data_IF_132648424252
#
_entry.id   IF_132648424252
#
_cell.length_a   1.000
_cell.length_b   1.000
_cell.length_c   1.000
_cell.angle_alpha   90.00
_cell.angle_beta   90.00
_cell.angle_gamma   90.00
#
_symmetry.space_group_name_H-M   'P 1'
#
loop_
_entity.id
_entity.type
_entity.pdbx_description
1 polymer ?
#
# COMPACT_ATOMS: atom_id res chain seq x y z
N UNK A 1 8.50 8.34 23.97
CA UNK A 1 8.97 9.27 22.95
C UNK A 1 10.11 9.19 22.05
N UNK A 2 9.79 8.76 20.49
CA UNK A 2 11.23 8.86 20.09
C UNK A 2 12.11 9.97 19.92
N UNK A 3 12.91 10.02 20.22
CA UNK A 3 13.58 11.16 20.37
C UNK A 3 14.26 11.77 19.02
N UNK A 4 14.37 10.53 17.98
CA UNK A 4 15.01 10.93 16.39
C UNK A 4 13.44 10.85 15.63
N UNK A 5 12.44 11.71 15.58
CA UNK A 5 11.57 11.97 15.50
C UNK A 5 11.87 13.13 15.27
N UNK A 6 11.47 13.84 14.03
CA UNK A 6 12.40 15.49 14.13
C UNK A 6 10.47 16.00 14.19
N UNK A 7 10.01 15.79 13.74
CA UNK A 7 8.63 16.60 13.63
C UNK A 7 7.56 15.49 12.98
N UNK A 8 6.34 15.38 13.07
CA UNK A 8 4.59 14.97 13.00
C UNK A 8 4.40 15.77 11.21
N UNK A 9 4.27 14.69 10.40
CA UNK A 9 3.67 14.92 9.31
C UNK A 9 2.17 15.08 8.98
N UNK A 10 1.52 13.64 9.81
CA UNK A 10 0.39 13.31 9.55
C UNK A 10 -0.34 12.57 11.41
N UNK A 11 -0.72 13.33 12.27
CA UNK A 11 -1.36 12.56 13.67
C UNK A 11 -2.30 11.55 13.09
N UNK A 12 -2.43 11.13 14.35
CA UNK A 12 -2.91 9.80 14.41
C UNK A 12 -4.88 10.16 13.58
N UNK A 13 -5.23 10.84 13.89
CA UNK A 13 -6.63 11.50 13.83
C UNK A 13 -6.67 12.15 12.58
N UNK A 14 -6.07 12.24 11.90
CA UNK A 14 -5.88 12.66 10.30
C UNK A 14 -5.64 11.49 9.43
N UNK A 15 -4.63 10.51 10.19
CA UNK A 15 -4.68 9.38 9.29
C UNK A 15 -6.40 8.99 9.01
N UNK A 16 -6.91 8.38 10.56
CA UNK A 16 -8.27 7.90 10.83
C UNK A 16 -8.91 8.34 9.94
N UNK A 17 -9.10 9.62 9.93
CA UNK A 17 -9.80 10.61 8.68
C UNK A 17 -9.78 10.13 7.49
N UNK A 18 -8.57 10.22 6.86
CA UNK A 18 -8.47 9.79 5.75
C UNK A 18 -8.71 8.68 5.35
N UNK A 19 -7.91 7.57 6.17
CA UNK A 19 -8.45 6.12 5.96
C UNK A 19 -9.90 6.05 5.70
N UNK A 20 -10.85 6.82 6.52
CA UNK A 20 -12.64 6.42 6.10
C UNK A 20 -13.20 7.15 4.37
N UNK A 21 -11.96 8.28 4.51
CA UNK A 21 -12.39 9.12 3.43
C UNK A 21 -12.02 7.92 1.83
N UNK A 22 -10.79 7.59 2.03
CA UNK A 22 -10.39 6.32 1.04
C UNK A 22 -10.95 5.17 1.18
N UNK A 23 -11.39 4.46 2.29
CA UNK A 23 -12.80 2.89 2.15
C UNK A 23 -13.48 3.78 1.61
N UNK A 24 -14.74 5.10 1.69
CA UNK A 24 -15.56 5.62 1.14
C UNK A 24 -15.41 5.14 -0.26
N UNK A 25 -14.32 6.06 -1.12
CA UNK A 25 -13.75 6.17 -2.90
C UNK A 25 -13.89 4.49 -3.32
N UNK A 26 -13.25 3.32 -2.44
CA UNK A 26 -12.98 2.35 -2.87
C UNK A 26 -14.68 1.12 -2.45
N UNK A 27 -15.60 1.90 -2.05
CA UNK A 27 -16.45 1.04 -1.32
C UNK A 27 -17.28 1.29 -3.00
N UNK A 28 -17.77 2.78 -3.49
CA UNK A 28 -18.04 3.60 -4.83
C UNK A 28 -17.85 2.60 -5.63
N UNK A 29 -15.83 2.67 -5.84
CA UNK A 29 -15.57 1.87 -7.26
C UNK A 29 -16.21 0.29 -7.41
N UNK A 30 -15.89 -0.32 -5.87
CA UNK A 30 -16.31 -1.38 -5.86
C UNK A 30 -17.60 -1.68 -6.41
N UNK A 31 -18.71 -0.70 -5.74
CA UNK A 31 -20.07 -1.13 -6.20
C UNK A 31 -20.40 -1.46 -7.63
N UNK A 32 -19.28 0.20 -8.44
CA UNK A 32 -19.70 0.28 -9.94
C UNK A 32 -19.36 -0.71 -10.69
N UNK A 33 -18.10 -1.68 -10.25
CA UNK A 33 -17.94 -2.61 -10.75
C UNK A 33 -18.30 -4.03 -11.04
N UNK A 34 -19.17 -4.37 -9.59
CA UNK A 34 -19.66 -5.26 -9.59
C UNK A 34 -21.28 -4.99 -9.73
N UNK A 35 -21.51 -3.75 -10.22
CA UNK A 35 -22.70 -4.21 -10.94
C UNK A 35 -22.48 -3.94 -12.84
N UNK A 36 -21.42 -3.44 -13.20
CA UNK A 36 -20.68 -3.78 -14.39
C UNK A 36 -20.74 -5.37 -14.41
N UNK A 37 -20.68 -5.96 -13.55
CA UNK A 37 -20.27 -7.45 -13.93
C UNK A 37 -21.89 -8.38 -13.57
N UNK A 38 -22.98 -7.44 -13.50
CA UNK A 38 -24.43 -8.01 -13.19
C UNK A 38 -24.66 -7.99 -12.20
N UNK A 39 -23.78 -7.55 -10.51
CA UNK A 39 -24.25 -8.15 -9.83
C UNK A 39 -24.90 -6.42 -8.89
N UNK A 40 -25.46 -6.77 -7.97
CA UNK A 40 -26.39 -5.82 -7.61
C UNK A 40 -26.42 -5.94 -5.78
N UNK A 41 -25.48 -6.55 -5.31
CA UNK A 41 -25.20 -6.73 -3.92
C UNK A 41 -23.16 -6.93 -4.13
N UNK A 42 -22.64 -6.39 -2.71
CA UNK A 42 -21.19 -6.63 -2.46
C UNK A 42 -20.62 -8.22 -2.35
N UNK A 43 -20.70 -8.63 -3.25
CA UNK A 43 -20.88 -10.36 -3.56
C UNK A 43 -19.39 -10.74 -2.40
N UNK A 44 -19.55 -11.13 -1.80
CA UNK A 44 -18.62 -11.98 -0.33
C UNK A 44 -17.79 -12.56 -1.32
N UNK A 45 -17.63 -13.23 -2.32
CA UNK A 45 -16.74 -14.36 -2.81
C UNK A 45 -15.85 -13.19 -4.03
N UNK A 46 -15.98 -12.11 -4.42
CA UNK A 46 -15.87 -11.78 -5.32
C UNK A 46 -14.20 -10.11 -5.69
N UNK A 47 -14.50 -10.05 -3.99
CA UNK A 47 -13.65 -9.11 -3.44
C UNK A 47 -12.41 -9.59 -2.47
N UNK A 48 -10.79 -9.30 -3.40
CA UNK A 48 -10.13 -9.06 -2.48
C UNK A 48 -8.88 -8.12 -1.89
N UNK A 49 -8.82 -8.06 -1.28
CA UNK A 49 -7.69 -6.95 -0.43
C UNK A 49 -6.52 -7.16 -0.28
N UNK A 50 -5.55 -7.21 -0.84
CA UNK A 50 -4.18 -7.67 -1.47
C UNK A 50 -3.17 -6.56 -0.32
N UNK A 51 -2.44 -6.66 0.71
CA UNK A 51 -1.49 -5.75 1.31
C UNK A 51 0.01 -6.42 0.86
N UNK A 52 0.37 -5.59 0.78
CA UNK A 52 1.96 -5.52 0.16
C UNK A 52 2.82 -5.30 1.45
N UNK A 53 3.28 -6.63 2.20
CA UNK A 53 3.86 -6.92 3.43
C UNK A 53 5.22 -6.27 3.10
N UNK A 54 5.85 -5.56 4.57
CA UNK A 54 4.98 -5.64 5.88
C UNK A 54 4.42 -4.01 5.48
N UNK A 55 5.06 -3.19 4.96
CA UNK A 55 4.55 -1.85 5.33
C UNK A 55 3.18 -1.57 5.47
N UNK A 56 2.53 -2.04 4.64
CA UNK A 56 1.14 -1.86 4.45
C UNK A 56 0.46 -2.89 5.43
N UNK A 57 0.76 -3.27 6.57
CA UNK A 57 0.14 -4.06 7.47
C UNK A 57 -1.00 -3.39 8.45
N UNK A 58 -0.45 -1.70 9.17
CA UNK A 58 -1.32 -1.16 9.60
C UNK A 58 -2.57 -0.48 8.92
N UNK A 59 -1.86 0.45 7.69
CA UNK A 59 -2.40 0.85 6.98
C UNK A 59 -4.15 -0.03 6.18
N UNK A 60 -3.73 -1.30 5.99
CA UNK A 60 -4.77 -2.21 5.41
C UNK A 60 -5.66 -2.65 6.76
N UNK A 61 -4.83 -3.05 8.04
CA UNK A 61 -6.06 -2.88 9.00
C UNK A 61 -6.86 -2.10 9.29
N UNK A 62 -6.55 -0.55 9.14
CA UNK A 62 -7.37 -0.20 9.14
C UNK A 62 -8.51 0.33 8.23
N UNK A 63 -7.99 0.24 7.23
CA UNK A 63 -9.13 0.01 6.07
C UNK A 63 -9.99 -0.89 5.96
N UNK A 64 -10.06 -2.40 6.23
CA UNK A 64 -10.63 -3.36 5.93
C UNK A 64 -11.63 -3.43 7.25
N UNK A 65 -11.44 -2.40 8.33
CA UNK A 65 -12.46 -2.06 8.90
C UNK A 65 -13.41 -1.01 8.95
N UNK A 66 -13.01 -0.27 7.69
CA UNK A 66 -14.14 0.44 7.17
C UNK A 66 -15.02 0.52 5.97
N UNK A 67 -14.96 -0.99 5.50
CA UNK A 67 -15.39 -1.52 4.45
C UNK A 67 -16.48 -2.79 4.74
N UNK A 68 -18.05 -2.24 4.66
CA UNK A 68 -18.83 -3.03 5.46
C UNK A 68 -19.61 -4.08 4.65
N UNK A 69 -18.34 -5.05 4.17
CA UNK A 69 -18.42 -6.22 3.15
C UNK A 69 -17.93 -7.09 3.57
N UNK A 70 -18.49 -8.28 3.91
CA UNK A 70 -17.19 -9.55 3.49
C UNK A 70 -16.44 -9.57 2.38
N UNK A 71 -15.00 -9.83 2.70
CA UNK A 71 -14.23 -9.75 1.55
C UNK A 71 -12.92 -10.80 2.07
N UNK A 72 -12.14 -10.86 0.85
CA UNK A 72 -10.79 -12.23 1.46
C UNK A 72 -9.32 -11.08 1.51
N UNK A 73 -8.58 -11.71 2.03
CA UNK A 73 -7.27 -10.96 2.19
C UNK A 73 -6.58 -12.15 1.59
N UNK A 74 -5.31 -11.68 0.40
CA UNK A 74 -4.67 -11.82 -0.02
C UNK A 74 -3.73 -11.28 0.64
N UNK A 75 -2.06 -11.96 0.85
CA UNK A 75 -0.97 -11.19 1.23
C UNK A 75 0.30 -11.13 -0.31
N UNK A 76 0.82 -10.10 0.06
CA UNK A 76 2.02 -10.40 -0.75
C UNK A 76 3.46 -9.68 -0.16
N UNK A 77 4.26 -10.60 -0.46
CA UNK A 77 5.62 -9.79 0.48
C UNK A 77 6.22 -9.26 -1.18
N UNK A 78 7.21 -8.33 -1.15
CA UNK A 78 8.02 -8.11 -1.96
C UNK A 78 9.42 -7.85 -1.32
N UNK A 79 10.17 -8.54 -1.79
CA UNK A 79 11.83 -8.52 -1.28
C UNK A 79 12.59 -7.42 -2.13
N UNK A 80 12.91 -6.39 -1.38
CA UNK A 80 13.94 -5.69 -2.22
C UNK A 80 15.49 -5.67 -1.59
N UNK A 81 16.85 -6.30 -2.67
CA UNK A 81 17.68 -7.17 -1.80
C UNK A 81 18.34 -5.27 -1.89
N UNK A 82 18.93 -4.89 -1.13
CA UNK A 82 20.44 -3.95 -0.88
C UNK A 82 21.39 -5.52 -0.72
N UNK A 83 21.93 -5.44 -1.72
CA UNK A 83 22.99 -6.33 -1.72
C UNK A 83 23.92 -6.05 -2.41
N UNK A 84 25.41 -5.77 -2.02
CA UNK A 84 26.71 -5.32 -2.80
C UNK A 84 27.02 -6.01 -4.24
N UNK A 85 26.06 -6.37 -5.00
CA UNK A 85 26.32 -6.23 -5.86
C UNK A 85 25.94 -5.30 -7.13
N UNK A 86 26.91 -4.61 -7.61
CA UNK A 86 27.09 -4.16 -9.17
C UNK A 86 25.77 -4.04 -10.37
N UNK A 87 25.09 -4.91 -9.65
CA UNK A 87 23.85 -5.03 -10.95
C UNK A 87 22.29 -5.37 -9.93
N UNK A 88 21.54 -3.90 -9.84
CA UNK A 88 20.50 -4.11 -8.76
C UNK A 88 19.15 -5.40 -9.86
N UNK A 89 19.43 -6.59 -9.19
CA UNK A 89 18.26 -7.27 -9.45
C UNK A 89 17.02 -6.19 -8.64
N UNK A 90 15.55 -6.01 -9.33
CA UNK A 90 15.00 -5.32 -9.25
C UNK A 90 14.28 -6.25 -7.84
N UNK A 91 12.66 -5.18 -7.59
CA UNK A 91 11.98 -6.01 -6.60
C UNK A 91 11.40 -7.25 -7.18
N UNK A 92 11.63 -8.39 -6.26
CA UNK A 92 11.12 -9.72 -6.83
C UNK A 92 9.94 -10.47 -5.59
N UNK A 93 9.31 -11.30 -5.96
CA UNK A 93 8.37 -11.70 -4.96
C UNK A 93 8.92 -12.89 -3.82
N UNK A 94 9.04 -12.31 -2.74
CA UNK A 94 9.17 -12.79 -1.17
C UNK A 94 8.27 -14.18 -1.29
N UNK A 95 6.94 -14.02 -1.49
CA UNK A 95 5.75 -15.25 -1.51
C UNK A 95 4.95 -15.25 -2.66
N UNK A 96 4.50 -16.31 -3.07
CA UNK A 96 3.79 -17.00 -4.01
C UNK A 96 2.68 -15.90 -3.78
N UNK A 97 2.01 -15.49 -4.98
CA UNK A 97 0.76 -14.87 -5.08
C UNK A 97 -0.56 -15.57 -4.19
N UNK A 98 -1.86 -15.29 -4.24
CA UNK A 98 -2.87 -15.81 -3.52
C UNK A 98 -3.54 -16.85 -4.84
N UNK A 99 -4.28 -17.12 -4.54
CA UNK A 99 -4.61 -18.37 -5.26
C UNK A 99 -6.15 -17.30 -6.13
N UNK A 100 -6.64 -17.93 -7.33
CA UNK A 100 -7.98 -17.97 -7.22
C UNK A 100 -8.34 -16.43 -8.07
N UNK A 101 -7.33 -16.00 -8.32
CA UNK A 101 -7.25 -14.14 -8.71
C UNK A 101 -8.46 -14.12 -10.08
N UNK A 102 -8.80 -14.98 -10.73
CA UNK A 102 -8.93 -14.33 -11.82
C UNK A 102 -10.55 -14.24 -11.48
N UNK A 103 -11.08 -12.97 -12.62
CA UNK A 103 -12.28 -12.56 -12.90
C UNK A 103 -12.84 -12.23 -10.82
N UNK A 104 -11.76 -11.66 -10.06
CA UNK A 104 -11.61 -10.97 -8.52
C UNK A 104 -11.80 -9.34 -8.71
N UNK A 105 -12.48 -8.76 -8.14
CA UNK A 105 -12.13 -7.24 -7.84
C UNK A 105 -11.05 -7.02 -6.87
N UNK A 106 -10.15 -6.48 -6.86
CA UNK A 106 -8.60 -6.55 -6.20
C UNK A 106 -8.00 -5.15 -6.20
N UNK A 107 -7.94 -5.16 -4.86
CA UNK A 107 -7.28 -3.56 -4.53
C UNK A 107 -6.19 -4.18 -3.60
N UNK A 108 -4.90 -4.00 -4.55
CA UNK A 108 -3.77 -3.96 -3.53
C UNK A 108 -3.83 -2.23 -3.31
N UNK A 109 -2.54 -2.55 -2.01
CA UNK A 109 -2.43 -1.66 -0.86
C UNK A 109 -1.08 -1.60 -0.27
N UNK A 110 -0.30 -0.69 -0.49
CA UNK A 110 1.12 -0.21 -0.45
C UNK A 110 1.56 0.91 1.12
N UNK A 111 2.10 0.90 1.57
CA UNK A 111 2.05 1.98 2.87
C UNK A 111 2.83 3.31 1.78
N UNK A 112 3.87 3.10 0.73
CA UNK A 112 4.26 3.98 0.29
C UNK A 112 4.83 4.22 -0.97
N UNK A 113 4.06 5.25 -2.20
CA UNK A 113 4.59 5.18 -3.78
C UNK A 113 6.13 5.98 -3.24
N UNK A 114 7.27 5.40 -3.85
CA UNK A 114 8.40 6.13 -4.20
C UNK A 114 8.91 5.94 -5.12
N UNK A 115 9.91 4.97 -5.53
CA UNK A 115 10.52 4.63 -7.14
C UNK A 115 9.44 4.46 -7.77
N UNK A 116 8.11 3.29 -7.80
CA UNK A 116 6.96 2.88 -8.26
C UNK A 116 7.21 1.55 -9.07
N UNK A 117 8.63 0.69 -8.45
CA UNK A 117 9.24 -0.68 -8.73
C UNK A 117 8.25 -1.60 -8.07
N UNK A 118 8.37 -1.77 -6.86
CA UNK A 118 7.33 -2.35 -6.17
C UNK A 118 5.70 -2.78 -7.06
N UNK A 119 5.03 -1.64 -6.56
CA UNK A 119 3.54 -1.12 -7.11
C UNK A 119 3.54 -1.69 -8.67
N UNK A 120 4.41 -1.67 -9.69
CA UNK A 120 4.41 -2.08 -11.11
C UNK A 120 4.43 -3.17 -11.13
N UNK A 121 5.74 -4.34 -10.14
CA UNK A 121 5.77 -5.37 -10.44
C UNK A 121 4.51 -6.28 -9.73
N UNK A 122 3.83 -5.70 -8.73
CA UNK A 122 2.76 -6.36 -8.24
C UNK A 122 1.70 -6.29 -9.14
N UNK A 123 1.61 -5.08 -9.87
CA UNK A 123 0.67 -4.82 -10.94
C UNK A 123 0.49 -5.65 -12.21
N UNK A 124 1.72 -5.75 -12.26
CA UNK A 124 1.99 -6.46 -13.99
C UNK A 124 1.94 -8.28 -13.52
N UNK A 125 2.39 -8.63 -12.02
CA UNK A 125 1.69 -10.02 -11.62
C UNK A 125 0.73 -10.42 -11.59
N UNK A 126 -0.36 -9.51 -10.85
CA UNK A 126 -2.00 -9.84 -10.48
C UNK A 126 -2.77 -9.47 -12.10
N UNK A 127 -2.11 -8.67 -12.85
CA UNK A 127 -2.84 -8.29 -14.50
C UNK A 127 -2.64 -9.67 -14.84
N UNK A 128 -1.79 -10.43 -15.25
CA UNK A 128 -1.65 -11.92 -15.49
C UNK A 128 -2.74 -12.68 -15.18
N UNK A 129 -3.21 -12.74 -14.05
CA UNK A 129 -4.56 -13.34 -13.42
C UNK A 129 -5.84 -13.23 -14.15
N UNK A 130 -6.37 -12.23 -14.77
CA UNK A 130 -7.04 -12.29 -15.81
C UNK A 130 -8.01 -11.72 -14.16
N UNK A 131 -8.11 -10.67 -13.51
CA UNK A 131 -8.97 -10.19 -12.54
C UNK A 131 -10.10 -9.84 -13.29
N UNK A 132 -11.12 -9.35 -12.77
CA UNK A 132 -12.16 -8.49 -12.91
C UNK A 132 -12.37 -6.74 -13.29
N UNK A 133 -11.29 -6.66 -12.18
CA UNK A 133 -10.84 -5.01 -11.56
C UNK A 133 -9.52 -5.34 -11.00
N UNK A 134 -8.64 -4.46 -11.34
CA UNK A 134 -7.03 -4.39 -10.53
C UNK A 134 -7.09 -2.78 -10.07
N UNK A 135 -7.05 -2.50 -8.75
CA UNK A 135 -6.57 -1.26 -8.33
C UNK A 135 -5.85 -1.34 -7.22
N UNK A 136 -4.93 -0.11 -7.29
CA UNK A 136 -3.82 0.08 -6.27
C UNK A 136 -3.93 1.79 -5.51
N UNK A 137 -3.85 1.24 -4.47
CA UNK A 137 -3.52 2.57 -3.18
C UNK A 137 -2.38 2.23 -2.65
N UNK A 138 -1.86 3.58 -2.22
CA UNK A 138 -0.90 4.00 -1.05
C UNK A 138 -1.37 4.78 -0.16
N UNK A 139 -0.91 4.49 1.09
CA UNK A 139 -1.04 5.71 2.47
C UNK A 139 -0.37 6.88 1.80
N UNK A 140 0.86 6.49 1.38
CA UNK A 140 1.51 8.06 1.11
C UNK A 140 1.90 7.52 -0.75
N UNK A 141 2.18 9.26 -1.31
CA UNK A 141 2.79 9.16 -2.40
C UNK A 141 3.88 10.25 -2.20
N UNK A 142 4.91 10.11 -2.65
CA UNK A 142 6.27 11.06 -2.71
C UNK A 142 6.28 11.69 -3.83
N UNK A 143 6.32 13.12 -4.05
CA UNK A 143 6.49 14.03 -5.65
C UNK A 143 8.03 14.01 -5.60
N UNK A 144 8.73 12.66 -6.14
CA UNK A 144 9.92 12.39 -6.85
C UNK A 144 9.64 12.32 -8.09
N UNK A 145 10.80 12.28 -9.29
CA UNK A 145 11.15 11.76 -10.22
C UNK A 145 11.15 10.40 -10.24
N UNK A 146 10.08 9.66 -10.76
CA UNK A 146 9.70 7.95 -10.30
C UNK A 146 10.56 7.48 -11.35
N UNK A 147 11.44 6.28 -11.20
CA UNK A 147 12.09 4.95 -12.12
C UNK A 147 10.97 4.21 -13.00
N UNK A 148 10.22 4.20 -12.46
CA UNK A 148 8.71 3.48 -13.51
C UNK A 148 7.45 4.30 -13.10
N UNK A 149 6.82 4.43 -13.73
CA UNK A 149 5.23 5.43 -14.08
C UNK A 149 4.71 4.21 -13.67
N UNK A 150 3.12 4.30 -12.86
CA UNK A 150 2.17 3.65 -12.04
C UNK A 150 1.49 4.18 -11.87
N UNK A 151 0.16 3.88 -12.53
CA UNK A 151 -1.08 4.81 -11.78
C UNK A 151 -1.31 4.17 -10.68
N UNK A 152 -1.39 5.38 -9.71
CA UNK A 152 -2.38 5.10 -7.98
C UNK A 152 -4.12 5.18 -8.27
N UNK A 153 -5.19 4.52 -7.56
CA UNK A 153 -6.49 4.46 -8.06
C UNK A 153 -6.19 5.50 -6.56
N UNK A 154 -5.97 5.25 -5.42
CA UNK A 154 -6.11 5.79 -3.98
C UNK A 154 -5.12 6.22 -3.53
N UNK A 155 -4.95 7.63 -2.99
CA UNK A 155 -3.73 7.98 -2.43
C UNK A 155 -4.42 8.64 -1.35
N UNK A 156 -3.25 8.53 -0.04
CA UNK A 156 -3.82 8.67 1.08
C UNK A 156 -3.10 10.30 1.03
N UNK A 157 -2.12 10.62 1.26
CA UNK A 157 -1.19 11.90 1.22
C UNK A 157 -0.11 11.83 0.54
N UNK A 158 -0.10 12.99 -0.29
CA UNK A 158 1.04 13.58 -1.10
C UNK A 158 1.91 14.33 -0.10
N UNK A 159 3.20 13.57 -0.53
CA UNK A 159 4.32 14.18 0.66
C UNK A 159 5.57 14.37 -0.01
N UNK A 160 6.86 15.08 0.36
CA UNK A 160 7.58 15.84 -0.20
C UNK A 160 9.01 14.74 -0.18
N UNK A 161 9.76 14.14 -0.79
CA UNK A 161 11.16 13.87 -0.79
C UNK A 161 12.00 14.23 0.49
N UNK A 162 11.04 13.14 1.97
CA UNK A 162 11.85 12.94 2.96
C UNK A 162 11.71 11.65 3.53
N UNK A 163 12.30 11.67 4.42
CA UNK A 163 12.87 9.96 5.05
C UNK A 163 11.98 10.04 6.22
N UNK A 164 10.66 9.40 6.05
CA UNK A 164 9.41 9.18 6.97
C UNK A 164 9.07 7.89 7.46
N UNK A 165 8.74 7.77 8.59
CA UNK A 165 8.47 6.62 9.65
C UNK A 165 6.83 6.50 10.36
N UNK A 166 6.37 5.29 10.82
CA UNK A 166 5.37 5.15 11.66
C UNK A 166 4.30 4.40 10.86
N UNK A 167 3.44 4.52 11.45
CA UNK A 167 1.74 4.01 10.99
C UNK A 167 2.23 2.64 9.75
N UNK A 168 3.50 2.00 9.99
CA UNK A 168 3.78 0.79 9.64
C UNK A 168 5.01 0.86 8.62
N UNK A 169 5.58 2.13 8.45
CA UNK A 169 6.83 2.16 7.34
C UNK A 169 7.87 2.27 8.61
N UNK A 170 9.04 2.16 8.06
CA UNK A 170 10.44 1.60 8.84
C UNK A 170 11.43 2.44 8.93
N UNK A 171 12.66 2.35 9.71
CA UNK A 171 14.03 2.43 8.99
C UNK A 171 14.98 1.40 10.08
N UNK A 172 15.08 0.05 9.18
CA UNK A 172 15.58 -0.50 10.18
C UNK A 172 15.02 -1.86 10.43
N UNK A 173 13.61 -2.16 10.46
CA UNK A 173 12.62 -2.59 11.23
C UNK A 173 12.08 -2.18 12.50
N UNK A 174 12.53 -1.07 13.20
CA UNK A 174 11.79 -0.12 13.86
C UNK A 174 10.97 1.10 13.45
N UNK A 175 10.33 1.71 14.54
CA UNK A 175 9.30 2.80 14.20
C UNK A 175 7.47 1.94 13.68
N UNK A 176 7.42 1.05 13.08
CA UNK A 176 6.17 0.40 12.68
C UNK A 176 5.28 0.51 13.22
N UNK A 177 5.30 0.56 14.39
CA UNK A 177 4.29 0.76 15.83
C UNK A 177 4.19 1.94 15.92
N UNK A 178 5.19 3.42 15.83
CA UNK A 178 4.28 4.61 15.95
C UNK A 178 3.05 4.88 15.80
N UNK A 179 2.24 5.84 16.09
CA UNK A 179 0.90 5.62 15.52
C UNK A 179 0.71 6.70 14.65
N UNK A 180 1.79 7.59 14.25
CA UNK A 180 1.43 8.89 13.28
C UNK A 180 2.81 8.40 12.29
N UNK A 181 2.64 9.60 11.22
CA UNK A 181 3.53 9.61 10.29
C UNK A 181 4.56 10.78 10.39
N UNK A 182 5.83 10.17 10.59
CA UNK A 182 6.66 11.48 10.95
C UNK A 182 8.19 11.66 10.04
N UNK A 183 8.55 13.25 10.15
CA UNK A 183 10.38 12.25 9.64
C UNK A 183 10.97 12.50 10.36
N UNK A 184 12.09 11.77 10.31
CA UNK A 184 13.14 11.22 10.93
C UNK A 184 14.60 11.90 10.66
N UNK A 185 14.92 12.42 12.00
CA UNK A 185 16.11 13.24 11.99
C UNK A 185 17.07 12.65 11.02
N UNK A 186 17.44 13.60 9.89
CA UNK A 186 18.67 12.78 9.19
C UNK A 186 19.96 12.40 10.04
N UNK A 187 20.28 13.06 11.21
CA UNK A 187 21.32 12.80 12.21
C UNK A 187 21.22 11.40 12.61
N UNK A 188 20.06 11.14 12.54
CA UNK A 188 19.97 9.85 13.26
C UNK A 188 19.80 8.55 12.25
N UNK A 189 19.88 8.66 10.47
CA UNK A 189 19.86 7.96 9.30
C UNK A 189 21.82 8.24 9.27
N UNK A 190 22.19 6.72 9.74
CA UNK A 190 24.01 6.32 9.39
C UNK A 190 24.34 7.38 7.83
N UNK A 191 25.15 8.27 7.80
CA UNK A 191 25.27 8.23 6.38
C UNK A 191 26.34 6.85 6.15
N UNK A 192 25.47 6.34 4.81
CA UNK A 192 26.65 5.09 4.07
C UNK A 192 27.38 5.43 2.94
#
# INVERSE_FOLDING_TARGET
>A
MFPEIERVLYSRDQIAERVKTLAGEMIEDLKADLAKDGHTELDEDRVIIIPIMTGAMIFVADVVRELPMKLSLGLVAVSSYPGESVRSKGAHFATELPDNLEGKHIIVLDDILDSGQTLALVHKMISKQNPASLRMGVMLDKTVERTVDVHVDYVGFEIPDEFVVGYGLDYNGYYRNYPQIAVLDQAAIPSR
#
